data_IF_597776387615
#
_entry.id   IF_597776387615
#
_cell.length_a   1.000
_cell.length_b   1.000
_cell.length_c   1.000
_cell.angle_alpha   90.00
_cell.angle_beta   90.00
_cell.angle_gamma   90.00
#
_symmetry.space_group_name_H-M   'P 1'
#
loop_
_entity.id
_entity.type
_entity.pdbx_description
1 polymer ?
#
# COMPACT_ATOMS: atom_id res chain seq x y z
N UNK A 1 14.89 14.44 -4.54
CA UNK A 1 13.89 15.03 -3.18
C UNK A 1 14.71 13.96 -2.02
N UNK A 2 15.22 14.32 -1.38
CA UNK A 2 15.82 13.23 -0.03
C UNK A 2 14.30 12.99 0.91
N UNK A 3 13.71 11.71 1.07
CA UNK A 3 13.40 11.74 1.87
C UNK A 3 13.74 11.69 3.28
N UNK A 4 14.30 12.44 4.29
CA UNK A 4 14.04 12.42 5.49
C UNK A 4 13.75 11.21 6.35
N UNK A 5 15.00 10.72 6.71
CA UNK A 5 14.17 9.24 7.45
C UNK A 5 13.24 9.67 8.51
N UNK A 6 12.98 11.19 9.59
CA UNK A 6 12.16 11.79 10.00
C UNK A 6 10.33 11.64 9.80
N UNK A 7 10.31 11.63 8.57
CA UNK A 7 9.06 11.32 7.57
C UNK A 7 8.46 9.94 7.79
N UNK A 8 9.30 8.79 8.02
CA UNK A 8 8.50 7.69 7.43
C UNK A 8 8.18 7.34 9.29
N UNK A 9 9.15 7.58 10.11
CA UNK A 9 8.83 7.43 11.78
C UNK A 9 7.41 8.01 12.58
N UNK A 10 6.89 9.41 11.66
CA UNK A 10 5.38 9.87 11.65
C UNK A 10 4.33 9.02 11.12
N UNK A 11 4.36 7.99 10.24
CA UNK A 11 3.58 7.84 8.99
C UNK A 11 2.52 6.88 9.97
N UNK A 12 1.49 6.86 10.39
CA UNK A 12 0.97 5.80 10.94
C UNK A 12 0.17 5.20 9.53
N UNK A 13 -0.71 4.18 9.99
CA UNK A 13 -1.24 3.07 9.38
C UNK A 13 -2.36 3.66 8.36
N UNK A 14 -3.28 4.52 8.81
CA UNK A 14 -4.53 5.49 8.52
C UNK A 14 -3.81 6.16 7.26
N UNK A 15 -2.34 6.54 6.87
CA UNK A 15 -1.51 7.64 6.22
C UNK A 15 -1.50 6.17 4.97
N UNK A 16 -1.47 5.51 4.63
CA UNK A 16 -1.77 4.54 3.98
C UNK A 16 -2.86 4.25 3.54
N UNK A 17 -2.72 3.72 1.93
CA UNK A 17 -4.46 3.41 0.89
C UNK A 17 -3.28 1.94 0.16
N UNK A 18 -4.80 1.54 -0.49
CA UNK A 18 -4.18 0.61 -1.63
C UNK A 18 -4.96 0.81 -2.91
N UNK A 19 -4.75 0.93 -4.12
CA UNK A 19 -5.68 1.15 -5.05
C UNK A 19 -5.47 0.51 -6.16
N UNK A 20 -6.36 0.26 -6.84
CA UNK A 20 -5.75 -0.44 -8.25
C UNK A 20 -5.21 0.50 -9.09
N UNK A 21 -4.82 0.36 -10.09
CA UNK A 21 -3.82 1.38 -11.57
C UNK A 21 -5.11 2.64 -12.26
N UNK A 22 -6.48 2.23 -11.50
CA UNK A 22 -7.20 3.32 -12.20
C UNK A 22 -7.51 4.22 -11.36
N UNK A 23 -6.84 4.10 -9.76
CA UNK A 23 -6.90 5.30 -8.84
C UNK A 23 -8.08 4.90 -7.74
N UNK A 24 -8.26 3.43 -8.28
CA UNK A 24 -9.93 3.25 -7.02
C UNK A 24 -9.25 2.26 -5.64
N UNK A 25 -10.03 3.14 -4.76
CA UNK A 25 -9.10 2.28 -3.48
C UNK A 25 -9.82 1.30 -3.61
N UNK A 26 -9.28 -0.32 -2.83
CA UNK A 26 -9.44 -1.58 -2.51
C UNK A 26 -9.25 -1.95 -1.17
N UNK A 27 -10.39 -2.05 -0.83
CA UNK A 27 -10.50 -2.45 1.01
C UNK A 27 -9.90 -3.98 0.93
N UNK A 28 -8.52 -3.64 2.00
CA UNK A 28 -7.93 -4.43 2.30
C UNK A 28 -8.41 -5.73 2.88
N UNK A 29 -9.68 -5.70 3.43
CA UNK A 29 -10.30 -7.05 4.00
C UNK A 29 -10.89 -7.61 2.93
N UNK A 30 -11.07 -7.00 2.19
CA UNK A 30 -11.53 -8.04 0.50
C UNK A 30 -10.05 -8.00 -0.67
N UNK A 31 -8.94 -8.17 -0.06
CA UNK A 31 -7.56 -8.51 -1.11
C UNK A 31 -7.58 -9.98 -1.39
N UNK A 32 -8.33 -10.68 -0.44
CA UNK A 32 -8.23 -12.56 -1.00
C UNK A 32 -9.69 -12.78 -2.31
N UNK A 33 -10.33 -11.23 -2.65
CA UNK A 33 -11.51 -11.54 -3.38
C UNK A 33 -10.97 -10.71 -4.69
N UNK A 34 -9.66 -9.78 -4.45
CA UNK A 34 -9.19 -9.47 -5.59
C UNK A 34 -8.52 -10.92 -6.72
N UNK A 35 -8.39 -10.56 -8.05
CA UNK A 35 -7.72 -11.24 -9.25
C UNK A 35 -6.33 -11.28 -8.34
N UNK A 36 -5.56 -12.37 -8.48
CA UNK A 36 -4.34 -12.46 -8.16
C UNK A 36 -3.41 -12.41 -8.71
N UNK A 37 -3.84 -11.76 -10.19
CA UNK A 37 -2.75 -11.02 -10.75
C UNK A 37 -2.86 -9.93 -10.94
N UNK A 38 -3.52 -9.35 -10.16
CA UNK A 38 -4.23 -7.48 -10.43
C UNK A 38 -3.09 -7.05 -9.98
N UNK A 39 -2.86 -5.86 -10.34
CA UNK A 39 -1.82 -4.64 -10.07
C UNK A 39 -2.45 -3.79 -9.35
N UNK A 40 -1.82 -3.65 -8.11
CA UNK A 40 -1.93 -2.77 -6.90
C UNK A 40 -0.77 -1.80 -7.04
N UNK A 41 -1.53 -0.49 -5.96
CA UNK A 41 -0.78 0.28 -5.84
C UNK A 41 -0.53 0.35 -4.29
N UNK A 42 0.52 0.68 -3.37
CA UNK A 42 0.57 1.12 -2.19
C UNK A 42 0.67 2.49 -2.40
N UNK A 43 -0.31 3.18 -1.39
CA UNK A 43 0.06 4.88 -1.42
C UNK A 43 0.09 5.21 -0.20
N UNK A 44 0.90 6.72 0.14
CA UNK A 44 1.11 6.78 1.46
C UNK A 44 0.86 8.56 1.41
N UNK A 45 -0.43 9.03 1.96
CA UNK A 45 -0.94 10.56 1.35
C UNK A 45 -0.94 11.02 0.47
N UNK A 46 -1.67 9.92 -0.67
CA UNK A 46 -1.95 9.65 -2.03
C UNK A 46 -1.12 9.78 -3.14
N UNK A 47 0.20 9.60 -2.82
CA UNK A 47 1.96 9.59 -3.57
C UNK A 47 1.88 7.55 -3.55
N UNK A 48 1.82 7.06 -5.18
CA UNK A 48 2.31 5.67 -4.84
C UNK A 48 3.53 5.55 -4.39
N UNK A 49 3.87 4.79 -3.09
CA UNK A 49 5.19 4.67 -2.63
C UNK A 49 5.80 3.09 -3.63
N UNK A 50 4.75 2.48 -3.83
CA UNK A 50 5.28 0.71 -4.74
C UNK A 50 3.91 0.83 -5.32
N UNK A 51 4.50 0.57 -6.67
CA UNK A 51 2.83 -0.40 -7.74
C UNK A 51 3.07 -1.29 -8.23
N UNK A 52 2.51 -1.70 -9.42
CA UNK A 52 2.53 -3.22 -9.80
C UNK A 52 2.50 -4.40 -8.94
N UNK A 53 1.76 -4.22 -7.80
CA UNK A 53 2.13 -5.38 -6.55
C UNK A 53 0.80 -6.29 -6.90
N UNK A 54 1.09 -7.80 -6.59
CA UNK A 54 0.39 -8.67 -6.49
C UNK A 54 -0.45 -8.70 -5.52
N UNK A 55 -2.03 -8.69 -4.73
CA UNK A 55 -2.58 -8.90 -3.77
C UNK A 55 -1.95 -9.23 -2.48
N UNK A 56 -1.45 -10.58 -3.07
CA UNK A 56 0.09 -11.26 -2.21
C UNK A 56 1.45 -10.25 -1.44
N UNK A 57 1.77 -9.77 -2.33
CA UNK A 57 2.51 -8.67 -2.50
C UNK A 57 2.40 -7.66 -1.65
N UNK A 58 0.88 -6.75 -1.34
CA UNK A 58 0.43 -5.98 -0.61
C UNK A 58 0.13 -6.20 0.81
N UNK A 59 -0.40 -7.68 0.72
CA UNK A 59 -0.75 -8.50 2.17
C UNK A 59 0.76 -8.36 3.14
N UNK A 60 1.87 -8.87 2.48
CA UNK A 60 3.39 -8.69 2.74
C UNK A 60 4.03 -7.19 3.29
N UNK A 61 3.66 -6.65 2.36
CA UNK A 61 3.93 -4.89 2.31
C UNK A 61 3.33 -4.41 3.79
N UNK A 62 2.65 -4.16 3.45
CA UNK A 62 0.94 -4.03 4.65
C UNK A 62 1.54 -4.73 6.11
N UNK A 63 2.26 -5.86 5.99
CA UNK A 63 2.05 -6.52 7.20
C UNK A 63 3.68 -6.13 7.64
N UNK A 64 4.57 -6.32 6.61
CA UNK A 64 5.92 -5.63 7.06
C UNK A 64 5.80 -3.70 7.93
N UNK A 65 5.07 -3.01 7.30
CA UNK A 65 4.70 -1.59 7.69
C UNK A 65 4.10 -2.02 9.10
N UNK A 66 3.57 -2.80 9.62
CA UNK A 66 2.60 -3.00 10.59
C UNK A 66 2.74 -3.54 11.49
N UNK A 67 3.83 -4.86 11.53
CA UNK A 67 4.69 -5.30 12.35
C UNK A 67 5.38 -4.85 13.55
N UNK A 68 5.71 -3.38 13.76
CA UNK A 68 6.62 -2.77 14.47
C UNK A 68 5.87 -2.43 15.89
#
# INVERSE_FOLDING_TARGET
MEIKETTINQMKKSHFDVTDTDNHEVDLTKLAEQPQDAKLELRAKGQIVQDNLTPKQISIAVNDLFAA
#
